data_IF_944390137374
#
_entry.id   IF_944390137374
#
_cell.length_a   1.000
_cell.length_b   1.000
_cell.length_c   1.000
_cell.angle_alpha   90.00
_cell.angle_beta   90.00
_cell.angle_gamma   90.00
#
_symmetry.space_group_name_H-M   'P 1'
#
loop_
_entity.id
_entity.type
_entity.pdbx_description
1 polymer ?
#
# COMPACT_ATOMS: atom_id res chain seq x y z
N UNK A 1 24.63 16.69 -5.58
CA UNK A 1 24.22 15.25 -5.46
C UNK A 1 22.99 15.18 -6.01
N UNK A 2 22.62 14.88 -7.26
CA UNK A 2 21.61 14.24 -7.59
C UNK A 2 20.23 12.96 -6.66
N UNK A 3 19.85 13.19 -6.17
CA UNK A 3 19.18 12.08 -5.66
C UNK A 3 18.78 11.09 -6.66
N UNK A 4 19.13 10.03 -7.55
CA UNK A 4 18.70 9.34 -8.52
C UNK A 4 17.09 8.77 -7.35
N UNK A 5 15.91 9.05 -8.00
CA UNK A 5 14.54 8.87 -7.98
C UNK A 5 14.32 7.26 -7.37
N UNK A 6 15.02 6.63 -6.46
CA UNK A 6 15.01 5.72 -6.27
C UNK A 6 13.29 5.79 -5.84
N UNK A 7 12.45 4.86 -6.98
CA UNK A 7 11.51 5.23 -6.97
C UNK A 7 10.55 3.59 -6.54
N UNK A 8 10.32 2.75 -6.31
CA UNK A 8 9.88 1.72 -6.53
C UNK A 8 8.41 1.60 -7.05
N UNK A 9 7.68 0.35 -7.62
CA UNK A 9 6.52 0.07 -8.20
C UNK A 9 5.82 -0.17 -7.23
N UNK A 10 4.22 0.84 -7.23
CA UNK A 10 3.26 -0.33 -6.48
C UNK A 10 3.37 -0.73 -6.02
N UNK A 11 2.93 -2.02 -4.68
CA UNK A 11 2.67 -3.09 -4.67
C UNK A 11 1.73 -3.94 -5.13
N UNK A 12 1.05 -3.08 -5.39
CA UNK A 12 -0.93 -3.67 -5.71
C UNK A 12 -0.91 -4.13 -7.37
N UNK A 13 -0.94 -5.74 -7.37
CA UNK A 13 -0.82 -5.84 -8.48
C UNK A 13 -1.40 -5.57 -9.58
N UNK A 14 -0.86 -5.30 -10.98
CA UNK A 14 -1.52 -4.51 -11.90
C UNK A 14 -1.40 -2.87 -12.07
N UNK A 15 -0.72 -2.72 -11.08
CA UNK A 15 -0.63 -1.19 -10.73
C UNK A 15 0.77 -0.97 -11.22
N UNK A 16 1.06 0.29 -12.25
CA UNK A 16 2.21 0.93 -12.63
C UNK A 16 2.84 2.21 -12.20
N UNK A 17 1.99 2.52 -11.00
CA UNK A 17 2.14 3.66 -10.50
C UNK A 17 3.60 3.74 -9.60
N UNK A 18 4.89 4.39 -10.27
CA UNK A 18 6.15 4.68 -8.96
C UNK A 18 5.82 5.47 -8.12
N UNK A 19 6.49 4.93 -7.19
CA UNK A 19 6.12 5.42 -5.74
C UNK A 19 7.82 5.77 -4.69
N UNK A 20 7.75 6.44 -4.12
CA UNK A 20 8.93 7.08 -3.24
C UNK A 20 8.98 5.77 -2.32
N UNK A 21 10.15 4.93 -1.43
CA UNK A 21 10.13 4.25 -1.05
C UNK A 21 9.34 4.30 0.55
N UNK A 22 9.24 5.30 0.91
CA UNK A 22 8.88 5.54 2.14
C UNK A 22 7.08 5.63 2.16
N UNK A 23 6.39 5.62 0.94
CA UNK A 23 5.16 5.21 1.10
C UNK A 23 5.12 3.83 0.47
N UNK A 24 3.63 3.46 1.60
CA UNK A 24 3.44 1.99 1.15
C UNK A 24 2.46 1.67 0.22
N UNK A 25 2.00 2.48 -0.74
CA UNK A 25 1.27 2.18 -1.73
C UNK A 25 0.94 3.30 -2.82
N UNK A 26 0.78 3.42 -3.44
CA UNK A 26 0.20 4.70 -4.37
C UNK A 26 -1.15 5.30 -4.11
N UNK A 27 -1.53 6.52 -4.11
CA UNK A 27 -2.36 7.73 -3.80
C UNK A 27 -3.84 6.62 -4.05
N UNK A 28 -4.06 6.26 -5.53
CA UNK A 28 -5.02 5.85 -5.60
C UNK A 28 -5.47 4.65 -5.40
N UNK A 29 -4.41 3.57 -5.23
CA UNK A 29 -4.41 2.09 -4.57
C UNK A 29 -4.85 2.55 -3.02
N UNK A 30 -4.30 3.35 -2.11
CA UNK A 30 -4.20 4.04 -0.92
C UNK A 30 -6.03 4.45 -0.60
N UNK A 31 -6.44 5.28 -1.67
CA UNK A 31 -7.85 5.18 -1.80
C UNK A 31 -9.11 4.22 -1.99
N UNK A 32 -8.06 3.27 -2.22
CA UNK A 32 -9.55 2.13 -2.72
C UNK A 32 -9.57 1.03 -1.38
N UNK A 33 -8.34 1.29 -0.02
CA UNK A 33 -8.19 0.56 1.01
C UNK A 33 -9.11 0.77 1.67
N UNK A 34 -9.84 -0.56 1.91
CA UNK A 34 -11.06 -0.76 3.32
C UNK A 34 -10.52 0.29 3.96
N UNK A 35 -11.46 1.18 4.91
CA UNK A 35 -11.18 1.51 5.94
C UNK A 35 -10.38 1.05 7.01
N UNK A 36 -10.92 -0.07 7.78
CA UNK A 36 -10.15 -0.42 8.30
C UNK A 36 -8.61 -1.09 8.39
N UNK A 37 -8.27 -1.03 6.89
CA UNK A 37 -6.57 -1.69 6.45
C UNK A 37 -6.10 -0.49 6.77
N UNK A 38 -6.00 0.80 6.44
CA UNK A 38 -6.02 1.76 6.43
C UNK A 38 -5.75 2.18 8.10
N UNK A 39 -6.74 2.10 8.82
CA UNK A 39 -6.57 2.49 10.19
C UNK A 39 -5.43 1.47 11.00
N UNK A 40 -5.41 0.27 10.51
CA UNK A 40 -4.54 -0.74 11.10
C UNK A 40 -3.12 -0.52 10.76
N UNK A 41 -2.79 0.06 9.46
CA UNK A 41 -1.62 0.56 9.25
C UNK A 41 -1.36 1.41 9.48
N UNK A 42 -2.04 2.67 9.83
CA UNK A 42 -1.68 4.30 10.41
C UNK A 42 -1.46 3.56 12.38
N UNK A 43 -2.07 2.64 12.73
CA UNK A 43 -2.08 2.57 13.70
C UNK A 43 -0.88 1.79 13.92
N UNK A 44 -0.38 1.05 13.63
CA UNK A 44 1.52 0.24 13.47
C UNK A 44 2.38 1.43 12.90
N UNK A 45 1.79 1.88 11.40
CA UNK A 45 3.07 3.28 11.50
C UNK A 45 3.68 4.33 12.55
N UNK A 46 2.25 4.85 13.81
CA UNK A 46 2.35 5.36 14.96
C UNK A 46 2.89 5.02 15.76
N UNK A 47 3.01 3.60 16.23
CA UNK A 47 3.39 2.83 17.48
C UNK A 47 4.77 1.97 17.14
N UNK A 48 4.64 1.56 16.19
CA UNK A 48 5.60 0.53 15.79
C UNK A 48 6.16 0.36 14.27
N UNK A 49 6.51 1.63 13.75
CA UNK A 49 6.97 1.98 12.39
C UNK A 49 8.44 1.37 11.99
N UNK A 50 8.05 0.44 11.06
CA UNK A 50 9.02 -0.66 10.07
C UNK A 50 8.93 -2.16 11.00
N UNK A 51 8.13 -2.29 12.12
CA UNK A 51 7.99 -3.54 12.54
C UNK A 51 7.50 -4.80 11.27
N UNK A 52 7.67 -5.91 12.30
CA UNK A 52 6.45 -7.15 11.33
C UNK A 52 5.48 -6.88 11.25
N UNK A 53 4.72 -6.41 12.35
CA UNK A 53 3.38 -6.07 12.20
C UNK A 53 3.05 -5.03 11.37
N UNK A 54 3.62 -3.65 10.86
CA UNK A 54 3.87 -2.64 10.63
C UNK A 54 3.48 -3.28 8.68
N UNK A 55 4.32 -4.26 8.64
CA UNK A 55 4.17 -4.54 7.42
C UNK A 55 3.64 -5.66 7.14
N UNK A 56 3.15 -6.27 8.01
CA UNK A 56 1.78 -7.24 7.58
C UNK A 56 0.58 -6.57 7.37
N UNK A 57 0.10 -5.41 8.28
CA UNK A 57 -0.55 -4.23 8.12
C UNK A 57 -0.57 -3.74 6.40
N UNK A 58 0.82 -3.86 6.03
CA UNK A 58 0.68 -2.99 4.88
C UNK A 58 0.39 -4.06 4.18
N UNK A 59 1.06 -5.25 4.34
CA UNK A 59 0.46 -7.28 3.02
C UNK A 59 -1.79 -6.49 3.10
N UNK A 60 -1.69 -7.27 4.16
CA UNK A 60 -2.95 -7.00 4.17
C UNK A 60 -4.41 -5.91 3.73
N UNK A 61 -3.40 -4.87 3.35
CA UNK A 61 -3.80 -3.37 2.72
C UNK A 61 -3.87 -3.72 1.49
N UNK A 62 -2.69 -4.07 0.99
CA UNK A 62 -2.57 -4.67 -0.68
C UNK A 62 -3.16 -6.04 -1.06
N UNK A 63 -3.87 -6.90 -0.37
CA UNK A 63 -4.12 -7.35 -0.70
C UNK A 63 -5.99 -7.39 -0.66
N UNK A 64 -6.22 -6.64 0.14
CA UNK A 64 -7.65 -6.56 0.17
C UNK A 64 -8.04 -5.00 -0.89
N UNK A 65 -7.06 -4.24 -1.84
CA UNK A 65 -7.31 -3.27 -2.76
C UNK A 65 -7.49 -4.32 -3.94
N UNK A 66 -6.51 -5.64 -4.09
CA UNK A 66 -6.58 -6.61 -4.88
C UNK A 66 -8.00 -7.39 -5.34
N UNK A 67 -8.57 -8.18 -3.88
CA UNK A 67 -10.31 -8.48 -3.92
C UNK A 67 -10.68 -7.60 -4.35
N UNK A 68 -10.73 -6.28 -4.36
CA UNK A 68 -11.69 -5.42 -4.66
C UNK A 68 -11.27 -5.05 -5.97
N UNK A 69 -10.12 -5.37 -6.80
CA UNK A 69 -10.50 -4.86 -8.20
C UNK A 69 -10.73 -6.05 -9.20
N UNK A 70 -10.41 -7.32 -8.15
CA UNK A 70 -10.95 -8.63 -9.02
C UNK A 70 -12.38 -8.57 -9.38
N UNK A 71 -13.11 -7.92 -7.84
CA UNK A 71 -14.56 -7.96 -8.26
C UNK A 71 -15.01 -6.98 -9.11
N UNK A 72 -14.32 -5.90 -9.19
CA UNK A 72 -14.50 -5.09 -10.29
C UNK A 72 -14.21 -5.33 -12.06
N UNK A 73 -13.82 -6.65 -11.78
CA UNK A 73 -13.43 -6.79 -13.25
C UNK A 73 -13.74 -7.69 -13.93
N UNK A 74 -14.48 -8.94 -12.91
CA UNK A 74 -15.91 -10.23 -13.07
C UNK A 74 -16.95 -9.60 -12.67
N UNK A 75 -17.42 -7.90 -13.23
CA UNK A 75 -18.53 -7.30 -13.16
C UNK A 75 -18.70 -6.94 -14.13
#
# INVERSE_FOLDING_TARGET
>A
MSAKSDRRKCPVAGCQALIPPHLAMCRVCWNLTPGKHRQAVYHQYRHHPGTAEHQLAIACAVEAVEARQTKRAGA
#
